data_IF_214710295094
#
_entry.id   IF_214710295094
#
_cell.length_a   1.000
_cell.length_b   1.000
_cell.length_c   1.000
_cell.angle_alpha   90.00
_cell.angle_beta   90.00
_cell.angle_gamma   90.00
#
_symmetry.space_group_name_H-M   'P 1'
#
loop_
_entity.id
_entity.type
_entity.pdbx_description
1 polymer ?
#
# COMPACT_ATOMS: atom_id res chain seq x y z
N UNK A 1 4.51 4.95 -8.98
CA UNK A 1 3.16 4.55 -8.58
C UNK A 1 3.46 3.41 -7.64
N UNK A 2 2.72 2.99 -6.52
CA UNK A 2 2.98 2.17 -5.75
C UNK A 2 1.54 1.58 -5.10
N UNK A 3 1.30 0.26 -4.80
CA UNK A 3 0.21 -0.31 -3.71
C UNK A 3 -0.53 0.82 -2.45
N UNK A 4 -1.31 1.09 -2.36
CA UNK A 4 -1.37 1.76 -0.71
C UNK A 4 -2.90 0.01 -0.54
N UNK A 5 -2.25 -0.90 -0.02
CA UNK A 5 -2.79 -2.12 0.33
C UNK A 5 -4.00 -1.85 0.84
N UNK A 6 -5.57 -2.08 0.54
CA UNK A 6 -6.80 -2.84 1.54
C UNK A 6 -6.46 -4.18 2.39
N UNK A 7 -7.44 -4.79 2.68
CA UNK A 7 -7.50 -5.42 3.45
C UNK A 7 -7.36 -6.72 2.57
N UNK A 8 -8.38 -7.01 1.72
CA UNK A 8 -8.46 -8.14 0.56
C UNK A 8 -7.08 -8.01 -0.03
N UNK A 9 -6.07 -7.49 -0.63
CA UNK A 9 -5.04 -7.24 -1.12
C UNK A 9 -4.00 -7.33 -0.06
N UNK A 10 -3.66 -6.97 1.55
CA UNK A 10 -3.64 -7.84 1.88
C UNK A 10 -3.50 -9.27 2.29
N UNK A 11 -4.39 -9.66 2.35
CA UNK A 11 -4.89 -11.08 2.54
C UNK A 11 -4.56 -12.18 1.89
N UNK A 12 -4.62 -11.39 0.21
CA UNK A 12 -3.99 -12.40 -1.30
C UNK A 12 -2.62 -12.61 -1.03
N UNK A 13 -1.90 -11.35 -0.85
CA UNK A 13 -0.43 -11.12 -0.82
C UNK A 13 0.32 -12.38 0.57
N UNK A 14 -0.56 -12.51 1.55
CA UNK A 14 0.06 -13.06 2.73
C UNK A 14 -0.14 -14.63 2.80
N UNK A 15 -1.64 -15.02 1.68
CA UNK A 15 -2.02 -16.58 0.99
C UNK A 15 -0.71 -16.94 0.22
N UNK A 16 -0.20 -15.83 -0.91
CA UNK A 16 0.57 -15.94 -1.87
C UNK A 16 2.09 -16.30 -1.36
N UNK A 17 2.89 -14.99 -0.37
CA UNK A 17 3.80 -15.54 0.50
C UNK A 17 3.82 -16.64 0.97
N UNK A 18 2.52 -17.46 1.90
CA UNK A 18 3.25 -18.63 2.32
C UNK A 18 2.81 -19.80 1.65
N UNK A 19 2.04 -19.52 0.37
CA UNK A 19 2.55 -20.54 -1.07
C UNK A 19 3.83 -20.76 -1.50
N UNK A 20 4.79 -19.76 -0.92
CA UNK A 20 6.10 -19.25 -1.81
C UNK A 20 6.70 -20.26 -0.23
N UNK A 21 6.90 -20.91 0.44
CA UNK A 21 7.06 -20.83 2.04
C UNK A 21 7.32 -19.90 2.95
N UNK A 22 6.83 -18.91 2.86
CA UNK A 22 7.24 -17.76 3.54
C UNK A 22 6.69 -18.39 5.37
N UNK A 23 6.87 -18.03 6.39
CA UNK A 23 6.18 -18.36 7.78
C UNK A 23 5.64 -17.04 8.49
N UNK A 24 4.81 -16.14 7.37
CA UNK A 24 3.84 -15.48 7.58
C UNK A 24 2.48 -15.59 8.28
N UNK A 25 2.26 -15.00 9.22
CA UNK A 25 1.07 -15.25 10.12
C UNK A 25 -0.30 -14.60 9.38
N UNK A 26 -1.42 -15.12 9.47
CA UNK A 26 -2.89 -14.64 9.03
C UNK A 26 -2.84 -13.06 9.66
N UNK A 27 -4.05 -12.32 8.64
CA UNK A 27 -4.34 -11.28 9.07
C UNK A 27 -5.42 -11.73 10.10
N UNK A 28 -5.27 -11.08 11.58
CA UNK A 28 -6.73 -11.26 12.65
C UNK A 28 -7.67 -9.97 12.78
N UNK A 29 -8.74 -10.70 11.48
CA UNK A 29 -9.55 -10.03 11.19
C UNK A 29 -10.59 -9.19 12.28
N UNK A 30 -10.52 -10.07 13.01
CA UNK A 30 -11.45 -10.34 14.22
C UNK A 30 -10.20 -10.46 15.79
N UNK A 31 -9.64 -9.73 16.23
CA UNK A 31 -8.85 -10.17 17.44
C UNK A 31 -9.48 -10.18 18.54
N UNK A 32 -9.01 -11.34 19.14
CA UNK A 32 -9.48 -11.69 20.61
C UNK A 32 -8.55 -12.26 21.74
N UNK A 33 -7.77 -12.37 21.66
CA UNK A 33 -5.83 -12.27 22.03
C UNK A 33 -5.26 -10.58 22.38
N UNK A 34 -4.83 -11.04 22.94
CA UNK A 34 -3.64 -9.82 23.23
C UNK A 34 -2.57 -9.83 21.79
N UNK A 35 -2.05 -10.78 21.71
CA UNK A 35 -1.52 -11.22 20.40
C UNK A 35 -1.60 -10.97 19.25
N UNK A 36 -3.15 -11.09 19.09
CA UNK A 36 -3.58 -10.99 18.21
C UNK A 36 -4.31 -9.23 17.63
N UNK A 37 -4.35 -8.38 18.98
CA UNK A 37 -4.20 -6.91 18.60
C UNK A 37 -2.94 -6.46 18.07
N UNK A 38 -1.74 -7.26 18.60
CA UNK A 38 -0.39 -6.80 18.76
C UNK A 38 0.04 -6.88 17.11
N UNK A 39 -0.63 -8.04 16.39
CA UNK A 39 -0.23 -8.69 15.18
C UNK A 39 -1.00 -7.72 14.22
N UNK A 40 -2.21 -7.57 14.26
CA UNK A 40 -2.70 -6.26 13.85
C UNK A 40 -1.96 -4.95 13.75
N UNK A 41 -1.75 -4.51 14.80
CA UNK A 41 -0.94 -3.62 14.67
C UNK A 41 0.43 -3.58 14.58
N UNK A 42 1.15 -4.45 13.65
CA UNK A 42 1.50 -4.95 12.95
C UNK A 42 1.89 -4.42 11.42
N UNK A 43 0.23 -5.41 10.94
CA UNK A 43 -0.11 -5.30 9.87
C UNK A 43 -0.86 -4.00 9.55
N UNK A 44 -1.23 -2.84 10.43
CA UNK A 44 -1.76 -1.77 10.00
C UNK A 44 -0.52 -0.93 9.33
N UNK A 45 0.59 -0.94 9.89
CA UNK A 45 1.93 -0.07 9.48
C UNK A 45 1.87 -0.40 7.82
N UNK A 46 1.75 -1.20 7.74
CA UNK A 46 1.70 -1.57 6.00
C UNK A 46 0.46 -1.74 5.42
N UNK A 47 -0.53 -1.63 5.78
CA UNK A 47 -1.94 -1.17 5.05
C UNK A 47 -1.96 0.17 4.58
N UNK A 48 -3.15 0.57 4.23
CA UNK A 48 -3.02 1.69 2.90
C UNK A 48 -1.38 2.28 2.81
N UNK A 49 -1.61 3.50 2.72
CA UNK A 49 -0.55 4.65 1.84
C UNK A 49 0.62 5.01 3.12
N UNK A 50 1.52 3.13 3.47
CA UNK A 50 2.62 3.72 4.00
C UNK A 50 3.69 4.04 3.78
N UNK A 51 3.62 4.03 2.26
CA UNK A 51 4.96 4.78 1.49
C UNK A 51 5.12 6.12 1.51
N UNK A 52 4.28 7.12 1.12
CA UNK A 52 3.98 8.64 0.55
C UNK A 52 3.94 9.36 1.86
N UNK A 53 4.15 8.82 3.07
CA UNK A 53 3.88 9.80 4.41
C UNK A 53 4.80 9.52 4.62
N UNK A 54 6.14 8.76 4.31
CA UNK A 54 7.29 8.77 4.90
C UNK A 54 8.80 9.49 3.37
N UNK A 55 7.96 9.31 2.27
CA UNK A 55 8.97 9.88 1.05
C UNK A 55 8.72 11.40 0.96
N UNK A 56 7.62 11.89 1.69
CA UNK A 56 7.19 13.28 1.42
C UNK A 56 7.49 14.06 2.09
N UNK A 57 8.64 14.57 2.44
CA UNK A 57 8.79 15.41 3.84
C UNK A 57 9.20 16.93 3.34
N UNK A 58 8.10 17.31 2.08
CA UNK A 58 8.24 18.49 1.34
C UNK A 58 6.52 18.72 0.65
N UNK A 59 6.81 19.89 0.24
CA UNK A 59 5.75 20.30 -0.88
C UNK A 59 5.85 19.35 -1.74
N UNK A 60 4.68 19.64 -2.73
CA UNK A 60 4.56 18.75 -4.36
C UNK A 60 4.36 20.22 -5.38
N UNK A 61 5.80 20.15 -6.05
CA UNK A 61 5.22 21.70 -7.15
C UNK A 61 4.69 20.25 -8.40
N UNK A 62 3.58 20.22 -9.02
CA UNK A 62 2.93 19.09 -10.07
C UNK A 62 2.51 19.96 -11.03
N UNK A 63 3.05 20.00 -12.15
CA UNK A 63 2.40 20.56 -13.89
C UNK A 63 2.56 19.87 -14.49
N UNK A 64 2.08 20.22 -15.74
CA UNK A 64 2.18 19.25 -17.17
C UNK A 64 3.20 19.53 -17.74
N UNK A 65 3.75 18.80 -18.29
CA UNK A 65 5.11 19.51 -19.19
C UNK A 65 4.96 19.97 -20.41
N UNK A 66 5.11 21.56 -20.89
CA UNK A 66 4.82 22.06 -22.44
C UNK A 66 4.78 21.04 -23.61
N UNK A 67 5.55 20.12 -23.42
CA UNK A 67 5.53 18.74 -24.69
C UNK A 67 4.26 17.78 -24.73
N UNK A 68 3.71 17.41 -23.30
CA UNK A 68 2.80 16.71 -22.68
C UNK A 68 1.48 18.05 -23.73
N UNK A 69 1.33 18.98 -23.24
CA UNK A 69 0.37 19.87 -23.33
C UNK A 69 0.23 20.25 -24.66
N UNK A 70 1.29 20.56 -25.59
CA UNK A 70 1.07 20.52 -26.67
C UNK A 70 0.73 19.56 -27.83
N UNK A 71 1.04 18.02 -27.53
CA UNK A 71 0.73 17.09 -27.82
C UNK A 71 -0.98 16.52 -27.71
N UNK A 72 -1.24 16.98 -26.28
CA UNK A 72 -3.07 17.04 -25.92
C UNK A 72 -3.54 17.39 -26.89
N UNK A 73 -3.07 18.99 -27.28
CA UNK A 73 -3.73 20.48 -28.47
C UNK A 73 -4.06 19.63 -29.50
N UNK A 74 -2.87 18.75 -29.75
CA UNK A 74 -3.00 18.19 -31.36
C UNK A 74 -3.65 16.91 -31.69
N UNK A 75 -3.89 15.90 -30.30
CA UNK A 75 -4.56 14.97 -30.46
C UNK A 75 -5.34 14.80 -29.17
N UNK A 76 -6.69 15.46 -29.51
CA UNK A 76 -7.65 15.70 -28.28
C UNK A 76 -8.05 14.28 -28.42
#
# INVERSE_FOLDING_TARGET
PNVSASIPQLESVIAELQAHGYDIPNYPSNPQSDEDKALKATFSKVLGSAVNPVLREGNSDRRAPASVKSYAQKNP
#
